data_IF_066214735779
#
_entry.id   IF_066214735779
#
_cell.length_a   1.000
_cell.length_b   1.000
_cell.length_c   1.000
_cell.angle_alpha   90.00
_cell.angle_beta   90.00
_cell.angle_gamma   90.00
#
_symmetry.space_group_name_H-M   'P 1'
#
loop_
_entity.id
_entity.type
_entity.pdbx_description
1 polymer ?
#
# COMPACT_ATOMS: atom_id res chain seq x y z
N UNK A 1 6.75 10.72 5.53
CA UNK A 1 6.56 9.96 6.96
C UNK A 1 7.70 8.82 6.76
N UNK A 2 7.67 7.99 5.36
CA UNK A 2 8.89 6.70 5.24
C UNK A 2 10.33 7.23 5.42
N UNK A 3 10.93 8.35 4.69
CA UNK A 3 12.28 9.02 5.38
C UNK A 3 12.34 9.08 6.88
N UNK A 4 11.35 9.34 7.54
CA UNK A 4 11.78 9.62 9.02
C UNK A 4 11.54 8.22 9.50
N UNK A 5 10.95 7.14 9.29
CA UNK A 5 11.12 5.86 9.67
C UNK A 5 12.54 5.42 9.39
N UNK A 6 13.18 5.27 8.04
CA UNK A 6 14.74 5.20 7.48
C UNK A 6 15.64 5.55 8.46
N UNK A 7 14.99 6.99 9.16
CA UNK A 7 16.15 7.99 9.92
C UNK A 7 15.99 7.17 11.20
N UNK A 8 15.18 6.93 11.93
CA UNK A 8 14.87 5.87 13.17
C UNK A 8 15.47 4.85 12.79
N UNK A 9 15.80 4.02 11.43
CA UNK A 9 16.34 2.66 12.04
C UNK A 9 15.01 1.88 11.28
N UNK A 10 13.97 1.60 11.04
CA UNK A 10 13.77 0.95 10.14
C UNK A 10 13.56 0.12 9.36
N UNK A 11 13.73 -1.05 9.02
CA UNK A 11 14.67 -1.87 8.02
C UNK A 11 13.79 -1.86 6.78
N UNK A 12 12.51 -1.52 6.72
CA UNK A 12 11.43 -1.66 5.47
C UNK A 12 10.38 -0.52 5.95
N UNK A 13 9.40 -0.21 4.43
CA UNK A 13 8.65 0.71 4.65
C UNK A 13 7.62 -0.10 3.68
N UNK A 14 6.29 0.13 4.13
CA UNK A 14 5.48 0.05 3.16
C UNK A 14 4.39 1.53 2.62
N UNK A 15 4.13 1.42 1.27
CA UNK A 15 3.43 2.94 0.77
C UNK A 15 2.11 2.71 0.98
N UNK A 16 1.88 3.93 1.59
CA UNK A 16 0.14 3.43 1.49
C UNK A 16 -0.63 2.73 0.04
N UNK A 17 -1.01 2.13 -0.06
CA UNK A 17 -2.00 1.74 -1.44
C UNK A 17 -2.12 2.57 -2.36
N UNK A 18 -2.14 2.67 -3.41
CA UNK A 18 -2.26 3.44 -4.38
C UNK A 18 -2.48 2.74 -5.87
N UNK A 19 -3.22 3.80 -6.57
CA UNK A 19 -3.87 3.72 -7.61
C UNK A 19 -3.95 4.15 -9.50
N UNK A 20 -3.90 3.72 -9.95
CA UNK A 20 -4.15 5.06 -11.52
C UNK A 20 -5.16 6.21 -10.93
N UNK A 21 -4.77 7.31 -11.42
CA UNK A 21 -5.49 8.55 -11.29
C UNK A 21 -7.39 8.19 -11.71
N UNK A 22 -7.41 7.62 -12.76
CA UNK A 22 -9.52 7.28 -12.90
C UNK A 22 -9.88 6.60 -11.47
N UNK A 23 -8.99 6.08 -10.97
CA UNK A 23 -9.48 5.36 -9.50
C UNK A 23 -9.63 6.12 -8.50
N UNK A 24 -8.82 7.50 -8.28
CA UNK A 24 -8.67 7.97 -7.28
C UNK A 24 -9.98 8.39 -6.66
N UNK A 25 -9.67 8.33 -5.07
CA UNK A 25 -10.93 8.16 -3.84
C UNK A 25 -10.77 9.11 -2.59
N UNK A 26 -11.89 9.72 -2.27
CA UNK A 26 -12.04 10.56 -1.02
C UNK A 26 -12.63 9.83 0.44
N UNK A 27 -11.80 10.09 1.12
CA UNK A 27 -11.99 9.75 2.38
C UNK A 27 -13.30 10.27 3.51
N UNK A 28 -14.08 9.57 4.13
CA UNK A 28 -14.72 10.14 4.81
C UNK A 28 -14.79 10.66 6.51
N UNK A 29 -15.07 11.06 7.44
CA UNK A 29 -14.66 11.52 8.59
C UNK A 29 -15.90 11.61 9.65
N UNK A 30 -15.86 11.20 10.46
CA UNK A 30 -14.61 10.23 11.60
C UNK A 30 -14.56 9.06 10.70
N UNK A 31 -13.15 8.42 10.48
CA UNK A 31 -12.51 7.06 10.15
C UNK A 31 -11.73 6.11 10.81
N UNK A 32 -10.95 6.27 11.75
CA UNK A 32 -10.75 5.65 12.64
C UNK A 32 -11.19 5.55 14.10
N UNK A 33 -11.44 4.76 14.56
CA UNK A 33 -11.67 4.92 16.19
C UNK A 33 -10.82 3.61 16.74
N UNK A 34 -11.01 3.95 18.30
CA UNK A 34 -10.78 2.94 19.35
C UNK A 34 -11.42 1.85 19.51
N UNK A 35 -10.95 0.79 19.78
CA UNK A 35 -11.73 -0.57 19.50
C UNK A 35 -12.38 -0.51 21.19
N UNK A 36 -13.08 -1.27 21.01
CA UNK A 36 -14.03 -1.79 22.36
C UNK A 36 -13.71 -3.22 23.00
N UNK A 37 -12.56 -3.81 22.34
CA UNK A 37 -12.19 -5.28 22.79
C UNK A 37 -11.95 -5.37 24.17
N UNK A 38 -11.57 -4.13 24.74
CA UNK A 38 -10.94 -4.22 25.88
C UNK A 38 -11.62 -3.56 27.01
N UNK A 39 -12.52 -3.03 26.73
CA UNK A 39 -14.17 -2.52 27.74
C UNK A 39 -12.94 -0.64 27.45
N UNK A 40 -13.54 0.20 28.68
CA UNK A 40 -13.70 1.56 28.31
C UNK A 40 -12.28 1.73 28.86
N UNK A 41 -10.84 1.38 28.29
CA UNK A 41 -9.61 1.80 28.93
C UNK A 41 -9.14 3.25 27.83
N UNK A 42 -9.05 4.13 27.94
CA UNK A 42 -8.30 5.27 27.25
C UNK A 42 -6.79 5.38 27.36
N UNK A 43 -6.53 5.97 26.38
CA UNK A 43 -5.17 6.29 26.51
C UNK A 43 -4.22 5.43 26.06
N UNK A 44 -2.99 5.23 26.40
CA UNK A 44 -1.82 3.98 25.84
C UNK A 44 -2.50 2.97 25.93
N UNK A 45 -2.05 1.82 24.86
CA UNK A 45 -2.26 0.55 25.24
C UNK A 45 -3.72 -0.01 24.43
N UNK A 46 -4.32 0.66 23.67
CA UNK A 46 -5.62 0.35 23.01
C UNK A 46 -5.36 -1.26 22.39
N UNK A 47 -6.33 -1.50 22.88
CA UNK A 47 -6.11 -3.26 22.32
C UNK A 47 -7.02 -3.38 20.82
N UNK A 48 -7.33 -2.64 20.34
CA UNK A 48 -7.51 -2.37 18.99
C UNK A 48 -8.07 -1.38 18.53
N UNK A 49 -8.03 -1.07 17.11
CA UNK A 49 -8.91 0.12 16.43
C UNK A 49 -9.82 -0.58 14.81
N UNK A 50 -10.73 0.12 14.96
CA UNK A 50 -11.86 -0.09 13.77
C UNK A 50 -11.23 0.84 12.94
N UNK A 51 -11.01 0.92 11.48
CA UNK A 51 -11.44 2.03 10.05
C UNK A 51 -12.23 1.39 9.28
N UNK A 52 -12.55 2.44 8.68
CA UNK A 52 -13.56 2.73 7.48
C UNK A 52 -12.55 3.50 6.46
N UNK A 53 -10.71 3.59 6.52
CA UNK A 53 -10.20 4.19 5.24
C UNK A 53 -10.05 3.74 4.48
N UNK A 54 -9.88 4.08 3.55
CA UNK A 54 -9.98 3.89 1.73
C UNK A 54 -8.26 3.17 1.19
N UNK A 55 -7.57 3.44 0.46
CA UNK A 55 -6.60 3.45 -0.24
C UNK A 55 -5.97 4.97 -0.44
N UNK A 56 -4.74 4.85 -0.67
CA UNK A 56 -4.43 6.77 -0.85
C UNK A 56 -5.15 7.69 -1.42
N UNK A 57 -5.49 8.88 -0.79
CA UNK A 57 -6.11 9.91 -1.30
C UNK A 57 -4.94 10.84 -2.38
N UNK A 58 -3.59 10.20 -2.43
CA UNK A 58 -2.30 10.99 -2.90
C UNK A 58 -2.29 10.16 -4.54
N UNK A 59 -2.10 11.45 -5.56
CA UNK A 59 -1.66 10.73 -6.90
C UNK A 59 -1.11 9.22 -7.22
N UNK A 60 -1.21 9.12 -8.21
CA UNK A 60 -0.03 7.85 -8.89
C UNK A 60 1.32 8.49 -8.76
N UNK A 61 1.88 10.02 -9.58
CA UNK A 61 2.59 10.35 -9.80
C UNK A 61 3.14 11.19 -8.19
N UNK A 62 2.69 11.21 -7.05
CA UNK A 62 3.04 11.57 -6.24
C UNK A 62 3.62 10.36 -5.59
N UNK A 63 3.30 8.92 -5.66
CA UNK A 63 3.73 8.06 -4.86
C UNK A 63 5.06 7.64 -5.91
N UNK A 64 4.74 7.81 -7.17
CA UNK A 64 6.20 7.55 -8.06
C UNK A 64 7.40 8.39 -7.74
N UNK A 65 6.92 9.52 -7.73
CA UNK A 65 7.99 10.63 -6.75
C UNK A 65 8.22 10.04 -5.96
N UNK A 66 7.80 10.15 -4.89
CA UNK A 66 8.30 9.77 -3.67
C UNK A 66 9.02 8.37 -3.07
N UNK A 67 8.81 7.38 -4.22
CA UNK A 67 9.43 6.16 -4.24
C UNK A 67 10.92 5.98 -4.79
N UNK A 68 11.01 7.14 -6.09
CA UNK A 68 12.09 7.39 -6.38
C UNK A 68 12.86 7.73 -5.57
N UNK A 69 12.90 9.25 -4.32
CA UNK A 69 13.10 10.38 -4.15
C UNK A 69 14.05 9.16 -2.71
N UNK A 70 12.69 8.44 -2.13
CA UNK A 70 13.69 7.66 -1.19
C UNK A 70 14.13 6.48 -1.42
N UNK A 71 14.61 6.21 -3.21
CA UNK A 71 15.56 5.43 -3.19
C UNK A 71 16.81 5.49 -3.13
N UNK A 72 16.49 7.10 -4.09
CA UNK A 72 17.92 7.83 -4.18
C UNK A 72 18.18 8.10 -2.76
N UNK A 73 17.90 8.56 -1.38
CA UNK A 73 18.27 8.73 -0.23
C UNK A 73 18.74 7.90 0.56
N UNK A 74 18.30 6.84 0.54
CA UNK A 74 18.56 5.69 0.89
C UNK A 74 18.47 4.47 -0.13
N UNK A 75 19.52 4.41 -0.70
CA UNK A 75 20.11 3.50 -1.74
C UNK A 75 20.81 1.89 -0.61
N UNK A 76 20.75 1.14 -2.07
CA UNK A 76 21.77 -0.29 -1.22
C UNK A 76 23.11 0.12 -1.17
N UNK A 77 23.65 0.92 -0.12
CA UNK A 77 24.85 0.46 0.36
C UNK A 77 25.50 -0.75 0.53
N UNK A 78 25.86 -1.15 -0.74
CA UNK A 78 26.80 -2.22 -1.06
C UNK A 78 28.22 -1.96 -0.67
N UNK A 79 28.38 -1.74 0.56
CA UNK A 79 30.44 -1.45 1.21
C UNK A 79 30.31 -2.80 1.16
N UNK A 80 31.65 -3.13 1.11
CA UNK A 80 32.63 -4.52 1.15
C UNK A 80 32.71 -5.10 2.32
N UNK A 81 32.45 -4.47 3.74
CA UNK A 81 32.81 -5.01 4.45
C UNK A 81 31.89 -4.41 5.96
N UNK A 82 30.67 -4.31 5.43
CA UNK A 82 29.36 -3.38 6.42
C UNK A 82 28.37 -4.38 6.07
N UNK A 83 28.01 -4.54 7.56
CA UNK A 83 26.48 -5.38 7.65
C UNK A 83 25.53 -4.39 6.51
N UNK A 84 24.88 -5.24 6.06
CA UNK A 84 23.83 -4.27 4.79
C UNK A 84 22.51 -4.17 6.00
N UNK A 85 22.73 -2.76 6.28
CA UNK A 85 21.79 -2.36 6.31
C UNK A 85 20.50 -1.36 4.97
N UNK A 86 20.14 -2.40 4.28
CA UNK A 86 19.39 -1.90 2.79
C UNK A 86 17.70 -1.58 3.17
N UNK A 87 17.69 -0.61 3.09
CA UNK A 87 16.47 0.07 3.52
C UNK A 87 14.93 -0.45 2.72
N UNK A 88 14.31 -1.49 2.86
CA UNK A 88 13.44 -1.80 1.93
C UNK A 88 11.96 -1.36 1.49
N UNK A 89 11.88 -0.62 0.18
CA UNK A 89 10.66 0.00 0.16
C UNK A 89 9.84 -0.71 -0.89
N UNK A 90 8.67 -1.35 -0.35
CA UNK A 90 7.24 -2.24 -0.57
C UNK A 90 6.38 -1.06 -1.57
N UNK A 91 6.08 -1.16 -2.34
CA UNK A 91 5.07 0.06 -3.12
C UNK A 91 3.57 -1.01 -3.25
N UNK A 92 2.83 -0.63 -2.11
CA UNK A 92 1.53 -0.84 -1.98
C UNK A 92 0.77 -0.87 -2.77
N UNK A 93 -0.19 -1.61 -4.30
CA UNK A 93 -0.60 -0.86 -4.95
C UNK A 93 -2.22 -1.88 -5.61
N UNK A 94 -3.07 -1.28 -6.09
CA UNK A 94 -4.34 -1.59 -6.88
C UNK A 94 -4.80 -1.39 -7.96
N UNK A 95 -5.73 -2.11 -8.59
CA UNK A 95 -6.32 -1.81 -9.25
C UNK A 95 -7.74 -2.57 -9.55
N UNK A 96 -8.51 -1.80 -10.35
CA UNK A 96 -9.71 -2.95 -10.71
C UNK A 96 -9.63 -4.00 -11.12
N UNK A 97 -10.49 -4.84 -11.67
CA UNK A 97 -10.05 -6.15 -12.44
C UNK A 97 -10.18 -6.23 -13.84
N UNK A 98 -8.80 -5.29 -14.15
CA UNK A 98 -7.81 -5.17 -15.26
C UNK A 98 -6.67 -5.28 -15.83
N UNK A 99 -6.64 -6.32 -16.57
CA UNK A 99 -4.93 -7.03 -17.04
C UNK A 99 -3.56 -5.91 -17.60
N UNK A 100 -4.63 -4.83 -17.57
CA UNK A 100 -3.80 -3.65 -18.46
C UNK A 100 -3.20 -2.06 -17.71
N UNK A 101 -4.45 -2.26 -16.32
CA UNK A 101 -3.90 -1.42 -15.29
C UNK A 101 -3.11 -1.74 -14.34
N UNK A 102 -3.40 -3.31 -13.99
CA UNK A 102 -2.40 -3.76 -13.07
C UNK A 102 -0.65 -3.65 -13.78
N UNK A 103 -0.71 -4.19 -14.91
CA UNK A 103 0.61 -4.06 -15.80
C UNK A 103 1.27 -2.64 -16.02
N UNK A 104 0.29 -1.94 -16.01
CA UNK A 104 0.85 -0.49 -16.31
C UNK A 104 0.88 0.28 -14.79
N UNK A 105 0.66 -0.30 -13.86
CA UNK A 105 0.39 0.22 -12.39
C UNK A 105 1.62 -0.32 -11.80
N UNK A 106 2.07 -1.67 -12.42
CA UNK A 106 3.54 -2.65 -11.67
C UNK A 106 4.35 -1.80 -12.53
N UNK A 107 4.57 -1.87 -13.82
CA UNK A 107 5.70 -1.03 -14.53
C UNK A 107 5.98 0.00 -14.24
N UNK A 108 5.16 1.25 -14.10
CA UNK A 108 5.75 2.11 -13.76
C UNK A 108 6.14 2.61 -12.10
N UNK A 109 5.50 1.43 -11.28
CA UNK A 109 5.58 1.65 -9.89
C UNK A 109 7.25 0.64 -9.87
N UNK A 110 7.41 -0.01 -10.81
CA UNK A 110 9.29 -0.95 -10.73
C UNK A 110 10.01 0.38 -11.49
N UNK A 111 10.03 1.03 -12.49
CA UNK A 111 10.59 1.73 -13.17
C UNK A 111 10.92 3.13 -11.94
N UNK A 112 10.15 3.22 -11.33
CA UNK A 112 10.55 4.36 -9.95
C UNK A 112 11.62 3.98 -8.83
N UNK A 113 11.54 2.60 -8.98
CA UNK A 113 12.64 1.76 -8.34
C UNK A 113 12.49 1.02 -6.85
N UNK A 114 10.82 0.74 -7.23
CA UNK A 114 10.48 0.03 -5.58
C UNK A 114 10.92 -1.54 -5.54
N UNK A 115 11.53 -1.53 -3.93
CA UNK A 115 12.32 -3.15 -4.07
C UNK A 115 11.12 -4.21 -4.46
N UNK A 116 10.33 -3.70 -4.10
CA UNK A 116 9.43 -5.08 -4.44
C UNK A 116 7.73 -4.22 -4.88
N UNK A 117 6.86 -5.43 -5.26
CA UNK A 117 5.04 -4.86 -5.44
C UNK A 117 4.60 -5.35 -3.98
N UNK A 118 3.35 -4.61 -3.18
CA UNK A 118 2.57 -5.51 -2.54
C UNK A 118 1.52 -5.27 -3.62
N UNK A 119 0.45 -6.68 -4.11
CA UNK A 119 -0.84 -6.41 -4.30
C UNK A 119 -1.89 -6.90 -3.76
N UNK A 120 -2.50 -5.37 -3.52
CA UNK A 120 -3.54 -5.36 -2.62
C UNK A 120 -5.03 -5.16 -3.35
N UNK A 121 -5.62 -6.99 -2.92
CA UNK A 121 -6.86 -7.48 -3.62
C UNK A 121 -7.72 -6.94 -2.97
N UNK A 122 -7.81 -6.13 -1.78
CA UNK A 122 -8.73 -5.78 -1.65
C UNK A 122 -10.15 -5.27 -2.08
N UNK A 123 -9.72 -4.39 -3.33
CA UNK A 123 -10.66 -4.01 -4.37
C UNK A 123 -12.27 -4.47 -4.37
N UNK A 124 -13.38 -3.41 -4.12
CA UNK A 124 -13.64 -2.76 -3.05
C UNK A 124 -14.54 -3.25 -2.05
N UNK A 125 -14.52 -3.08 -0.68
CA UNK A 125 -15.31 -2.90 0.22
C UNK A 125 -15.81 -1.72 -0.11
N UNK A 126 -17.67 -2.02 -0.36
CA UNK A 126 -17.93 -0.65 -0.92
C UNK A 126 -18.31 -0.13 -2.52
N UNK A 127 -18.32 -0.91 -2.85
CA UNK A 127 -18.32 -0.16 -4.61
C UNK A 127 -19.52 -1.43 -5.52
N UNK A 128 -20.49 -2.49 -4.80
CA UNK A 128 -21.47 -3.20 -5.08
C UNK A 128 -22.34 -3.17 -5.91
N UNK A 129 -22.43 -2.01 -6.08
CA UNK A 129 -23.63 -0.99 -6.93
C UNK A 129 -22.76 -1.27 -8.30
N UNK A 130 -21.80 -1.14 -8.55
CA UNK A 130 -20.52 -0.89 -9.99
C UNK A 130 -20.41 -2.51 -10.25
N UNK A 131 -21.09 -3.62 -9.99
CA UNK A 131 -20.59 -4.60 -10.49
C UNK A 131 -19.17 -5.07 -9.96
N UNK A 132 -18.58 -4.66 -8.80
CA UNK A 132 -17.18 -5.57 -8.47
C UNK A 132 -18.29 -5.84 -7.12
N UNK A 133 -18.19 -7.28 -6.67
CA UNK A 133 -18.35 -7.78 -5.65
C UNK A 133 -17.94 -7.78 -4.36
N UNK A 134 -17.94 -8.63 -3.80
CA UNK A 134 -16.65 -9.40 -2.36
C UNK A 134 -15.01 -9.08 -3.18
N UNK A 135 -14.41 -8.61 -1.94
CA UNK A 135 -13.11 -8.29 -2.68
C UNK A 135 -12.13 -9.20 -3.59
N UNK A 136 -11.49 -9.04 -4.27
CA UNK A 136 -11.14 -9.66 -5.37
C UNK A 136 -10.49 -11.07 -4.83
N UNK A 137 -9.42 -11.49 -3.49
CA UNK A 137 -9.12 -11.91 -2.56
C UNK A 137 -9.82 -12.72 -1.77
N UNK A 138 -11.13 -12.78 -1.92
CA UNK A 138 -12.53 -13.60 -1.21
C UNK A 138 -12.84 -15.10 -2.74
N UNK A 139 -12.54 -13.81 -4.00
CA UNK A 139 -13.36 -14.17 -4.99
C UNK A 139 -12.47 -15.85 -5.53
N UNK A 140 -12.90 -16.67 -6.44
CA UNK A 140 -12.50 -18.07 -6.96
C UNK A 140 -11.23 -17.77 -7.65
N UNK A 141 -10.24 -18.77 -7.10
CA UNK A 141 -8.88 -18.98 -7.27
C UNK A 141 -8.43 -17.94 -8.77
N UNK A 142 -9.34 -18.39 -9.78
CA UNK A 142 -9.11 -17.99 -11.34
C UNK A 142 -8.93 -16.63 -11.32
N UNK A 143 -8.79 -15.48 -10.50
CA UNK A 143 -8.84 -14.19 -10.50
C UNK A 143 -7.78 -13.57 -10.18
N UNK A 144 -6.91 -14.86 -9.06
CA UNK A 144 -5.62 -14.79 -8.49
C UNK A 144 -4.62 -15.14 -9.15
N UNK A 145 -5.16 -15.96 -10.00
CA UNK A 145 -4.00 -16.78 -10.94
C UNK A 145 -4.56 -17.43 -12.22
N UNK A 146 -3.74 -17.37 -13.01
CA UNK A 146 -3.94 -17.90 -14.61
C UNK A 146 -3.41 -19.74 -14.17
N UNK A 147 -3.84 -20.58 -14.60
CA UNK A 147 -4.19 -21.91 -14.16
C UNK A 147 -3.48 -21.82 -15.62
N UNK A 148 -2.42 -22.48 -15.57
CA UNK A 148 -1.69 -23.12 -16.67
C UNK A 148 -2.00 -24.47 -16.99
#
# INVERSE_FOLDING_TARGET
MIRRAFEAGWGFCVTKTFVLDKDIVTNVSPRIVRGTTSGHLYGPGQGSFLNIELISEKTCAYWLQIVTEIKQDFPDKRLPYTLHLTQVLIASIMCSYNEDDWTELAQRTEAAGADMLELNLSCPHGMGERGMGLACGQVSPCLISRKR
#
